data_IF_451680961450
#
_entry.id   IF_451680961450
#
_cell.length_a   1.000
_cell.length_b   1.000
_cell.length_c   1.000
_cell.angle_alpha   90.00
_cell.angle_beta   90.00
_cell.angle_gamma   90.00
#
_symmetry.space_group_name_H-M   'P 1'
#
loop_
_entity.id
_entity.type
_entity.pdbx_description
1 polymer ?
#
# COMPACT_ATOMS: atom_id res chain seq x y z
N UNK A 1 -24.29 -0.62 -40.63
CA UNK A 1 -24.60 0.74 -39.64
C UNK A 1 -26.05 0.40 -38.69
N UNK A 2 -27.14 -0.44 -39.89
CA UNK A 2 -28.93 0.02 -39.60
C UNK A 2 -29.00 -1.38 -38.60
N UNK A 3 -28.29 -2.04 -38.39
CA UNK A 3 -28.85 -3.71 -37.74
C UNK A 3 -28.73 -3.62 -36.06
N UNK A 4 -27.49 -2.19 -35.64
CA UNK A 4 -27.64 -2.07 -34.15
C UNK A 4 -28.80 -1.44 -33.38
N UNK A 5 -29.54 -0.86 -34.21
CA UNK A 5 -30.31 0.26 -33.22
C UNK A 5 -32.01 -0.38 -33.25
N UNK A 6 -32.03 -1.61 -33.90
CA UNK A 6 -33.87 -1.78 -34.03
C UNK A 6 -33.71 -2.79 -32.13
N UNK A 7 -33.47 -3.38 -31.87
CA UNK A 7 -32.96 -4.42 -30.79
C UNK A 7 -33.28 -2.96 -28.84
N UNK A 8 -32.63 -1.99 -29.57
CA UNK A 8 -32.25 -0.97 -27.99
C UNK A 8 -33.48 -0.20 -28.32
N UNK A 9 -34.01 0.78 -28.95
CA UNK A 9 -35.29 1.33 -29.04
C UNK A 9 -36.46 0.41 -28.28
N UNK A 10 -35.85 -0.94 -28.49
CA UNK A 10 -37.41 -1.38 -27.54
C UNK A 10 -37.09 -1.95 -25.88
N UNK A 11 -35.80 -1.77 -26.07
CA UNK A 11 -35.21 -1.74 -24.31
C UNK A 11 -35.76 -0.53 -23.39
N UNK A 12 -34.90 0.62 -24.35
CA UNK A 12 -35.62 2.04 -23.61
C UNK A 12 -36.85 2.20 -23.30
N UNK A 13 -37.96 1.50 -23.98
CA UNK A 13 -39.40 2.01 -24.05
C UNK A 13 -39.74 0.52 -23.05
N UNK A 14 -39.20 -0.94 -22.78
CA UNK A 14 -38.96 -1.48 -21.61
C UNK A 14 -39.11 -0.97 -20.08
N UNK A 15 -38.04 -0.07 -19.86
CA UNK A 15 -38.11 0.48 -18.77
C UNK A 15 -38.63 1.56 -18.64
N UNK A 16 -39.26 2.38 -19.40
CA UNK A 16 -41.21 3.15 -19.36
C UNK A 16 -41.87 2.69 -19.19
N UNK A 17 -42.34 1.57 -19.49
CA UNK A 17 -43.50 0.93 -19.42
C UNK A 17 -44.09 0.28 -18.07
N UNK A 18 -44.71 0.79 -17.17
CA UNK A 18 -45.49 0.72 -15.92
C UNK A 18 -45.23 -0.99 -15.79
N UNK A 19 -44.19 -1.41 -14.90
CA UNK A 19 -44.38 -2.22 -14.12
C UNK A 19 -43.32 -2.48 -13.15
N UNK A 20 -44.08 -2.40 -11.55
CA UNK A 20 -43.00 -2.36 -10.56
C UNK A 20 -41.58 -2.77 -10.17
N UNK A 21 -40.76 -2.08 -10.52
CA UNK A 21 -39.44 -2.09 -9.87
C UNK A 21 -39.33 -2.86 -8.88
N UNK A 22 -39.04 -4.25 -8.89
CA UNK A 22 -39.19 -4.58 -7.47
C UNK A 22 -37.58 -4.46 -6.83
N UNK A 23 -37.84 -4.19 -5.66
CA UNK A 23 -36.86 -4.09 -4.80
C UNK A 23 -36.49 -5.13 -4.22
N UNK A 24 -35.43 -6.16 -4.97
CA UNK A 24 -35.66 -7.52 -4.49
C UNK A 24 -34.22 -7.49 -3.70
N UNK A 25 -34.09 -8.64 -3.04
CA UNK A 25 -33.50 -8.67 -1.83
C UNK A 25 -31.61 -7.97 -2.24
N UNK A 26 -31.55 -6.93 -1.95
CA UNK A 26 -30.35 -6.22 -2.15
C UNK A 26 -29.25 -7.33 -2.00
N UNK A 27 -28.24 -7.34 -3.44
CA UNK A 27 -27.17 -7.99 -3.45
C UNK A 27 -26.31 -8.16 -2.31
N UNK A 28 -25.76 -9.02 -1.65
CA UNK A 28 -24.98 -9.02 -0.64
C UNK A 28 -23.37 -8.59 -1.14
N UNK A 29 -22.94 -7.67 -0.25
CA UNK A 29 -21.39 -7.29 -0.57
C UNK A 29 -20.29 -8.11 -0.75
N UNK A 30 -19.48 -8.10 -1.96
CA UNK A 30 -18.70 -9.48 -2.29
C UNK A 30 -17.69 -9.14 -1.20
N UNK A 31 -17.47 -10.28 -0.67
CA UNK A 31 -16.04 -9.81 0.35
C UNK A 31 -14.76 -9.54 0.13
N UNK A 32 -13.84 -8.83 0.84
CA UNK A 32 -12.40 -7.58 0.46
C UNK A 32 -11.89 -9.22 0.23
N UNK A 33 -10.95 -9.06 -0.59
CA UNK A 33 -9.96 -10.14 -0.85
C UNK A 33 -8.57 -9.60 -1.86
N UNK A 34 -7.28 -9.82 -1.45
CA UNK A 34 -6.14 -9.82 -1.79
C UNK A 34 -6.38 -9.88 -3.06
N UNK A 35 -5.71 -8.99 -4.28
CA UNK A 35 -5.76 -8.97 -5.49
C UNK A 35 -4.04 -8.98 -6.20
N UNK A 36 -3.48 -10.24 -6.50
CA UNK A 36 -2.41 -9.79 -7.25
C UNK A 36 -2.55 -9.07 -8.70
N UNK A 37 -1.52 -8.13 -8.67
CA UNK A 37 -1.70 -7.35 -9.99
C UNK A 37 -0.37 -8.14 -10.82
N UNK A 38 -0.44 -8.33 -12.03
CA UNK A 38 0.11 -8.54 -13.22
C UNK A 38 1.30 -8.24 -13.52
N UNK A 39 2.67 -7.56 -12.73
CA UNK A 39 3.07 -6.89 -12.59
C UNK A 39 4.35 -7.07 -11.64
N UNK A 40 5.27 -7.45 -12.20
CA UNK A 40 6.91 -7.89 -11.36
C UNK A 40 7.49 -6.51 -10.79
N UNK A 41 7.76 -6.19 -9.60
CA UNK A 41 8.85 -5.67 -9.01
C UNK A 41 10.06 -5.85 -9.72
N UNK A 42 10.93 -5.17 -9.95
CA UNK A 42 12.19 -5.41 -10.33
C UNK A 42 13.20 -6.16 -9.28
N UNK A 43 13.58 -7.36 -9.37
CA UNK A 43 13.73 -8.70 -8.39
C UNK A 43 15.23 -8.17 -7.59
N UNK A 44 15.41 -7.65 -6.57
CA UNK A 44 16.13 -7.06 -5.50
C UNK A 44 15.38 -7.05 -4.08
N UNK A 45 16.77 -7.37 -3.36
CA UNK A 45 16.57 -6.82 -1.61
C UNK A 45 16.96 -5.84 -1.27
N UNK A 46 15.93 -5.24 -0.02
CA UNK A 46 17.00 -4.03 0.51
C UNK A 46 16.56 -2.63 -0.04
N UNK A 47 15.60 -2.77 -1.12
CA UNK A 47 15.00 -1.78 -1.71
C UNK A 47 14.33 -0.87 -1.10
N UNK A 48 13.68 0.46 -0.87
CA UNK A 48 12.93 1.31 -0.77
C UNK A 48 12.48 1.55 -1.32
N UNK A 49 10.21 2.02 -1.43
CA UNK A 49 9.82 1.90 -1.90
C UNK A 49 8.71 2.72 -1.10
N UNK A 50 7.98 3.79 -1.87
CA UNK A 50 6.93 5.03 -1.52
C UNK A 50 5.94 5.05 -2.49
N UNK A 51 4.87 5.60 -1.81
CA UNK A 51 3.58 5.51 -2.54
C UNK A 51 3.33 7.46 -2.56
N UNK A 52 3.66 7.85 -3.73
CA UNK A 52 3.31 9.51 -3.99
C UNK A 52 1.41 9.35 -4.17
N UNK A 53 0.75 10.60 -4.23
CA UNK A 53 -0.36 11.16 -4.20
C UNK A 53 -1.27 10.56 -5.07
N UNK A 54 -0.44 10.65 -6.12
CA UNK A 54 -0.97 10.70 -7.67
C UNK A 54 -0.91 8.86 -8.12
N UNK A 55 -1.30 7.85 -7.10
CA UNK A 55 -0.94 6.57 -8.00
C UNK A 55 -0.25 6.21 -8.42
N UNK A 56 1.06 6.50 -8.05
CA UNK A 56 2.29 5.91 -7.94
C UNK A 56 3.60 5.31 -7.04
N UNK A 57 3.63 4.07 -7.08
CA UNK A 57 4.29 3.75 -6.16
C UNK A 57 5.98 4.02 -6.67
N UNK A 58 7.25 4.80 -6.32
CA UNK A 58 8.59 4.84 -6.49
C UNK A 58 9.18 4.19 -5.56
N UNK A 59 10.42 3.00 -6.51
CA UNK A 59 11.34 2.31 -5.76
C UNK A 59 12.95 2.73 -6.12
N UNK A 60 13.44 2.66 -5.42
CA UNK A 60 14.68 3.15 -5.90
C UNK A 60 15.96 2.40 -4.79
N UNK A 61 16.97 1.85 -5.15
CA UNK A 61 18.33 0.94 -4.65
C UNK A 61 17.60 -0.61 -4.46
N UNK A 62 18.98 -1.08 -3.58
CA UNK A 62 18.58 -2.32 -3.94
C UNK A 62 19.43 -2.98 -3.59
N UNK A 63 19.77 -4.85 -3.67
CA UNK A 63 20.67 -5.50 -4.40
C UNK A 63 19.90 -6.35 -5.14
N UNK A 64 20.79 -6.37 -6.16
CA UNK A 64 20.11 -7.77 -7.72
C UNK A 64 20.61 -8.84 -7.20
N UNK A 65 20.40 -9.76 -8.16
CA UNK A 65 20.66 -11.11 -7.54
C UNK A 65 22.14 -11.68 -8.05
N UNK A 66 23.22 -10.86 -8.85
CA UNK A 66 24.26 -10.63 -9.01
C UNK A 66 24.82 -9.88 -7.83
N UNK A 67 24.33 -9.05 -7.43
CA UNK A 67 24.40 -8.63 -5.79
C UNK A 67 24.96 -7.00 -6.42
N UNK A 68 24.67 -6.58 -7.42
CA UNK A 68 24.91 -5.10 -7.82
C UNK A 68 23.89 -4.89 -7.05
N UNK A 69 24.26 -3.13 -6.23
CA UNK A 69 23.11 -2.27 -6.05
C UNK A 69 23.29 -1.22 -7.06
N UNK A 70 22.20 -1.59 -8.04
CA UNK A 70 21.77 -0.49 -9.21
C UNK A 70 20.85 0.85 -8.38
N UNK A 71 21.10 2.01 -9.08
CA UNK A 71 20.75 3.32 -8.73
C UNK A 71 19.29 3.87 -9.82
N UNK A 72 18.78 3.37 -10.23
CA UNK A 72 17.44 3.32 -11.17
C UNK A 72 16.24 3.74 -10.14
N UNK A 73 15.38 4.43 -10.83
CA UNK A 73 14.45 4.99 -10.27
C UNK A 73 13.43 4.26 -10.82
N UNK A 74 12.61 3.20 -10.41
CA UNK A 74 11.52 2.74 -10.68
C UNK A 74 10.19 3.36 -10.04
N UNK A 75 8.83 3.64 -11.27
CA UNK A 75 7.55 4.08 -10.31
C UNK A 75 6.90 2.89 -11.13
N UNK A 76 5.97 2.56 -10.39
CA UNK A 76 4.65 1.59 -10.29
C UNK A 76 3.75 2.35 -10.41
N UNK A 77 2.60 2.40 -11.70
CA UNK A 77 1.59 2.98 -11.73
C UNK A 77 0.61 2.11 -11.38
N UNK A 78 -0.48 2.32 -10.20
CA UNK A 78 -0.83 1.73 -9.35
C UNK A 78 -2.47 1.76 -9.61
N UNK A 79 -3.12 2.81 -11.03
CA UNK A 79 -4.39 2.79 -11.29
C UNK A 79 -4.20 1.46 -13.07
N UNK A 80 -5.02 1.15 -13.60
CA UNK A 80 -5.38 0.59 -14.51
C UNK A 80 -5.26 1.19 -15.90
N UNK A 81 -4.56 1.12 -16.66
CA UNK A 81 -3.45 -0.17 -16.84
C UNK A 81 -2.26 0.17 -15.89
N UNK A 82 -1.82 -1.03 -15.07
CA UNK A 82 -0.82 -1.19 -14.38
C UNK A 82 0.45 -0.85 -15.30
N UNK A 83 1.53 -0.19 -15.29
CA UNK A 83 2.60 -0.04 -15.98
C UNK A 83 4.05 0.86 -15.03
N UNK A 84 4.97 0.22 -15.17
CA UNK A 84 6.28 0.16 -14.94
C UNK A 84 6.82 1.27 -16.34
N UNK A 85 7.38 2.29 -15.26
CA UNK A 85 8.32 3.79 -15.93
C UNK A 85 10.01 3.48 -15.23
N UNK A 86 10.98 3.34 -15.85
CA UNK A 86 12.29 3.75 -15.34
C UNK A 86 12.35 4.92 -15.66
N UNK A 87 12.82 5.66 -14.81
CA UNK A 87 13.91 6.89 -14.77
C UNK A 87 15.03 6.89 -14.51
N UNK A 88 16.06 7.23 -15.16
CA UNK A 88 17.50 7.09 -15.41
C UNK A 88 18.11 8.41 -15.21
N UNK A 89 17.39 8.87 -13.82
CA UNK A 89 18.19 10.32 -13.26
C UNK A 89 19.21 10.52 -12.72
N UNK A 90 20.05 11.22 -13.10
CA UNK A 90 21.24 11.47 -12.66
C UNK A 90 21.25 11.73 -11.18
N UNK A 91 21.60 11.17 -9.93
CA UNK A 91 21.34 10.85 -8.67
C UNK A 91 21.94 10.10 -7.58
N UNK A 92 21.57 9.56 -6.70
CA UNK A 92 22.58 8.92 -6.02
C UNK A 92 23.00 7.58 -6.41
N UNK A 93 24.28 7.43 -5.51
CA UNK A 93 24.72 5.96 -6.32
C UNK A 93 23.79 5.00 -5.64
N UNK A 94 23.71 3.88 -6.21
CA UNK A 94 23.00 2.77 -5.68
C UNK A 94 23.39 2.03 -3.85
N UNK A 95 22.52 1.91 -3.57
CA UNK A 95 22.79 0.94 -1.84
C UNK A 95 21.41 0.78 -1.45
N UNK A 96 21.70 -0.31 -0.45
CA UNK A 96 21.25 -0.86 0.60
C UNK A 96 20.49 -0.21 1.75
N UNK A 97 19.45 -0.69 2.74
CA UNK A 97 19.36 0.20 3.98
C UNK A 97 19.34 1.67 4.05
N UNK A 98 19.16 2.28 2.98
CA UNK A 98 18.74 3.59 3.05
C UNK A 98 17.36 3.84 3.79
N UNK A 99 17.17 5.12 4.24
CA UNK A 99 15.94 5.71 4.53
C UNK A 99 15.31 6.57 2.91
N UNK A 100 14.10 5.98 2.90
CA UNK A 100 13.38 6.48 1.62
C UNK A 100 11.86 7.29 2.57
N UNK A 101 11.25 8.62 2.04
CA UNK A 101 10.16 9.19 2.54
C UNK A 101 9.26 10.09 1.23
N UNK A 102 8.33 9.73 1.49
CA UNK A 102 7.26 10.83 1.13
C UNK A 102 6.38 11.52 1.32
N UNK A 103 7.04 13.10 0.83
CA UNK A 103 5.77 14.21 1.49
C UNK A 103 4.97 14.25 1.03
N UNK A 104 3.45 14.01 1.97
CA UNK A 104 2.47 13.36 1.49
C UNK A 104 1.73 14.81 0.53
N UNK A 105 1.18 14.92 0.16
CA UNK A 105 0.52 16.28 -0.64
C UNK A 105 1.89 16.62 -1.43
N UNK A 106 2.80 16.29 -1.89
CA UNK A 106 3.99 16.85 -2.43
C UNK A 106 4.12 16.46 -3.17
N UNK A 107 5.18 16.47 -4.50
CA UNK A 107 5.91 15.82 -5.44
C UNK A 107 7.13 15.17 -4.98
N UNK A 108 7.42 15.46 -3.96
CA UNK A 108 9.12 15.57 -2.83
C UNK A 108 8.93 14.30 -2.48
N UNK A 109 10.46 13.69 -2.54
CA UNK A 109 11.19 12.40 -1.60
C UNK A 109 11.81 13.06 -1.37
N UNK A 110 12.48 12.36 -0.16
CA UNK A 110 13.37 12.30 0.80
C UNK A 110 14.41 10.68 0.98
N UNK A 111 15.59 10.44 0.39
CA UNK A 111 16.59 9.71 0.87
C UNK A 111 17.47 10.37 1.47
N UNK A 112 17.68 9.08 2.11
CA UNK A 112 19.02 9.67 3.39
C UNK A 112 19.89 7.93 3.64
N UNK A 113 21.15 8.38 3.49
CA UNK A 113 22.23 7.20 3.99
C UNK A 113 22.03 5.99 2.81
N UNK A 114 22.35 4.87 4.25
CA UNK A 114 22.45 3.62 3.31
C UNK A 114 24.03 3.19 3.39
N UNK A 115 23.96 1.87 2.59
CA UNK A 115 25.27 2.02 2.57
C UNK A 115 25.38 1.22 1.09
N UNK A 116 26.40 1.80 0.16
CA UNK A 116 27.10 1.87 -0.98
C UNK A 116 27.95 0.48 -1.33
N UNK A 117 27.83 0.39 -2.87
CA UNK A 117 29.00 -1.05 -3.79
C UNK A 117 30.04 -1.21 -2.75
N UNK A 118 30.50 -0.21 -1.80
CA UNK A 118 32.24 -0.70 -1.33
C UNK A 118 31.54 -0.30 -0.04
N UNK A 119 30.90 -1.07 0.38
CA UNK A 119 30.50 -1.10 2.26
C UNK A 119 30.80 -0.25 2.81
N UNK A 120 30.44 1.13 2.39
CA UNK A 120 30.84 2.46 3.17
C UNK A 120 28.89 3.21 3.46
N UNK A 121 29.10 3.08 5.06
CA UNK A 121 27.63 3.74 5.26
C UNK A 121 27.99 5.56 4.76
N UNK A 122 26.90 6.04 4.15
CA UNK A 122 26.53 7.28 3.67
C UNK A 122 25.65 8.11 4.99
N UNK A 123 25.82 9.41 5.10
CA UNK A 123 25.25 10.33 5.27
C UNK A 123 24.45 11.42 4.54
N UNK A 124 24.88 11.03 3.04
CA UNK A 124 23.93 12.12 2.26
C UNK A 124 22.62 12.07 2.08
N UNK A 125 22.19 13.24 1.77
CA UNK A 125 20.84 13.61 1.76
C UNK A 125 20.37 14.43 0.48
N UNK A 126 18.90 13.19 -0.78
CA UNK A 126 18.53 13.30 -1.49
C UNK A 126 17.24 14.07 -1.78
N UNK A 127 16.97 15.13 -2.56
CA UNK A 127 15.69 15.26 -2.59
C UNK A 127 15.45 14.93 -4.13
N UNK A 128 14.19 13.84 -4.47
CA UNK A 128 13.38 13.81 -5.77
C UNK A 128 12.33 14.48 -5.92
N UNK A 129 12.04 15.54 -6.85
CA UNK A 129 11.39 15.81 -7.49
C UNK A 129 10.48 14.99 -8.82
N UNK A 130 9.48 14.16 -7.80
CA UNK A 130 8.57 13.04 -8.33
C UNK A 130 7.91 13.73 -9.95
N UNK A 131 7.43 15.25 -9.84
CA UNK A 131 6.89 15.80 -10.87
C UNK A 131 7.77 15.53 -12.40
N UNK A 132 8.80 16.09 -12.08
CA UNK A 132 9.98 16.65 -12.94
C UNK A 132 10.66 15.19 -13.28
N UNK A 133 11.45 14.36 -12.22
CA UNK A 133 11.68 13.40 -12.45
C UNK A 133 13.70 13.90 -12.29
N UNK A 134 13.73 14.66 -10.94
CA UNK A 134 15.08 14.72 -10.91
C UNK A 134 15.40 14.65 -9.53
N UNK A 135 16.49 14.36 -9.32
CA UNK A 135 17.44 14.69 -7.62
C UNK A 135 18.03 15.71 -7.95
N UNK A 136 17.96 16.17 -6.27
CA UNK A 136 18.85 17.04 -6.10
C UNK A 136 20.05 16.72 -5.02
N UNK A 137 21.32 16.82 -4.61
CA UNK A 137 21.74 16.60 -3.27
C UNK A 137 21.64 17.68 -2.71
N UNK A 138 21.27 17.57 -1.34
CA UNK A 138 21.32 18.83 -0.50
C UNK A 138 21.70 18.66 0.87
N UNK A 139 23.02 19.51 0.75
CA UNK A 139 24.04 19.77 1.80
C UNK A 139 23.22 20.09 2.83
N UNK A 140 23.64 19.37 4.51
CA UNK A 140 23.39 19.87 5.55
C UNK A 140 24.00 19.11 6.48
N UNK A 141 24.61 19.85 7.41
CA UNK A 141 24.58 19.09 8.45
C UNK A 141 23.40 18.29 9.21
N UNK A 142 23.96 17.25 9.67
CA UNK A 142 22.85 15.96 10.08
C UNK A 142 23.27 15.04 10.51
N UNK A 143 22.15 13.82 10.45
CA UNK A 143 22.80 12.31 11.43
C UNK A 143 24.37 12.09 10.54
N UNK A 144 24.65 10.88 11.90
CA UNK A 144 25.85 10.69 10.94
C UNK A 144 25.73 9.28 10.16
N UNK A 145 26.83 8.94 9.18
CA UNK A 145 26.28 7.88 8.14
C UNK A 145 25.86 6.73 9.08
N UNK A 146 24.51 6.31 8.67
CA UNK A 146 24.12 5.01 8.82
C UNK A 146 23.32 4.07 7.92
N UNK A 147 22.64 3.35 8.08
CA UNK A 147 21.86 2.73 7.28
C UNK A 147 21.03 1.73 8.30
N UNK A 148 20.00 1.21 7.75
CA UNK A 148 18.59 0.27 7.81
C UNK A 148 17.89 1.36 9.42
N UNK A 149 18.11 2.82 8.95
CA UNK A 149 17.10 4.19 9.76
C UNK A 149 15.54 3.86 9.45
N UNK A 150 14.95 4.12 9.55
CA UNK A 150 13.67 5.04 9.65
C UNK A 150 13.06 6.24 9.19
N UNK A 151 12.33 6.45 8.12
CA UNK A 151 11.62 7.69 7.75
C UNK A 151 10.63 7.48 7.59
N UNK A 152 9.94 8.98 8.05
CA UNK A 152 8.49 9.40 7.67
C UNK A 152 8.09 10.98 7.82
N UNK A 153 6.94 10.93 7.31
CA UNK A 153 6.87 12.56 6.77
C UNK A 153 6.00 12.79 7.86
N UNK A 154 6.74 13.76 8.78
CA UNK A 154 5.17 14.64 9.84
C UNK A 154 4.74 15.76 8.96
N UNK A 155 3.13 15.58 9.44
CA UNK A 155 2.27 16.66 8.30
C UNK A 155 2.23 17.76 9.67
N UNK A 156 2.46 17.74 10.74
CA UNK A 156 2.77 18.79 11.41
C UNK A 156 3.52 19.82 10.85
N UNK A 157 4.81 19.48 10.81
CA UNK A 157 5.76 20.01 10.68
C UNK A 157 6.34 20.49 9.60
N UNK A 158 5.77 19.87 8.20
CA UNK A 158 5.94 19.26 7.19
C UNK A 158 7.32 19.26 6.82
N UNK A 159 7.91 18.28 7.58
CA UNK A 159 9.58 17.77 7.73
C UNK A 159 9.04 16.13 7.71
N UNK A 160 10.53 16.25 7.47
CA UNK A 160 10.59 14.22 8.11
C UNK A 160 11.29 13.42 9.23
N UNK A 161 10.65 13.29 9.56
CA UNK A 161 11.05 12.25 10.78
C UNK A 161 12.17 10.99 10.78
N UNK A 162 13.51 10.89 11.24
CA UNK A 162 14.33 9.75 11.34
C UNK A 162 14.74 9.42 12.62
N UNK A 163 14.88 7.99 12.21
CA UNK A 163 14.56 7.55 13.44
C UNK A 163 15.84 6.31 13.56
N UNK A 164 17.00 6.41 14.36
CA UNK A 164 17.56 4.48 14.62
C UNK A 164 18.52 4.37 13.30
N UNK A 165 18.39 3.66 13.21
CA UNK A 165 19.75 2.97 12.01
C UNK A 165 21.12 2.61 13.38
N UNK A 166 21.87 1.90 12.24
CA UNK A 166 23.64 1.86 12.80
C UNK A 166 24.45 1.77 11.59
N UNK A 167 25.88 1.80 11.70
CA UNK A 167 27.14 1.79 11.24
C UNK A 167 27.87 0.56 11.80
N UNK A 168 28.87 0.67 11.47
CA UNK A 168 30.15 -0.63 11.68
C UNK A 168 30.54 -0.44 13.24
N UNK A 169 30.19 0.82 14.14
CA UNK A 169 30.61 1.06 15.28
C UNK A 169 29.73 1.24 16.13
N UNK A 170 28.51 1.53 15.79
CA UNK A 170 27.36 2.60 16.29
C UNK A 170 26.10 2.08 16.37
N UNK A 171 24.81 1.59 17.14
CA UNK A 171 23.84 1.74 16.95
C UNK A 171 23.27 2.59 17.54
N UNK A 172 22.01 3.27 16.57
CA UNK A 172 21.47 4.60 16.96
C UNK A 172 19.91 4.54 17.35
N UNK A 173 19.82 5.44 18.05
CA UNK A 173 18.33 5.42 19.08
C UNK A 173 17.95 7.19 19.10
N UNK A 174 18.66 7.59 18.64
CA UNK A 174 18.22 9.33 17.77
C UNK A 174 17.22 9.51 17.19
N UNK A 175 16.99 10.50 17.74
CA UNK A 175 15.77 11.39 16.52
C UNK A 175 16.02 12.41 15.96
N UNK A 176 16.12 12.57 14.65
CA UNK A 176 16.52 13.79 13.59
C UNK A 176 15.15 14.05 12.60
N UNK A 177 14.84 15.56 12.60
CA UNK A 177 13.87 15.88 11.81
C UNK A 177 14.26 16.76 10.67
N UNK A 178 13.93 16.40 9.44
CA UNK A 178 14.23 17.71 7.89
C UNK A 178 13.12 18.37 7.84
N UNK A 179 13.57 19.43 8.13
CA UNK A 179 12.96 20.71 7.29
C UNK A 179 13.31 20.96 5.94
N UNK A 180 12.24 21.57 5.37
CA UNK A 180 13.00 21.91 3.59
C UNK A 180 13.71 23.35 3.59
N UNK A 181 13.23 24.36 4.41
CA UNK A 181 14.25 25.34 4.29
C UNK A 181 15.04 25.16 5.74
N UNK A 182 15.80 24.69 5.92
CA UNK A 182 16.72 24.28 7.42
C UNK A 182 17.69 23.22 7.61
N UNK A 183 17.44 22.28 6.73
CA UNK A 183 17.99 20.99 6.91
C UNK A 183 17.68 19.59 7.71
N UNK A 184 18.55 19.23 8.52
CA UNK A 184 18.62 18.25 9.58
C UNK A 184 18.46 19.06 10.94
N UNK A 185 17.99 18.99 11.57
CA UNK A 185 17.83 19.11 13.31
C UNK A 185 17.61 17.78 14.31
N UNK A 186 18.54 18.07 15.18
CA UNK A 186 18.81 16.96 16.67
C UNK A 186 17.42 17.13 17.59
N UNK A 187 16.26 16.23 17.34
CA UNK A 187 15.28 16.20 18.04
C UNK A 187 15.53 15.52 19.92
N UNK A 188 15.56 14.50 19.70
CA UNK A 188 16.12 13.37 21.36
C UNK A 188 16.79 12.81 20.65
N UNK A 189 17.27 11.58 22.02
CA UNK A 189 18.26 10.61 21.69
C UNK A 189 17.34 9.76 23.58
N UNK A 190 16.45 10.32 23.76
CA UNK A 190 15.38 9.76 25.16
C UNK A 190 14.28 9.12 24.27
N UNK A 191 14.04 7.75 24.30
CA UNK A 191 12.66 7.23 23.56
C UNK A 191 13.12 6.12 23.47
N UNK A 192 12.34 5.12 22.55
CA UNK A 192 12.66 4.00 21.70
C UNK A 192 13.93 3.34 21.91
N UNK A 193 14.87 2.25 22.61
CA UNK A 193 16.03 1.61 22.36
C UNK A 193 16.65 2.10 20.98
N UNK A 194 18.05 2.00 20.83
CA UNK A 194 18.54 2.24 19.57
C UNK A 194 18.19 0.98 18.48
N UNK A 195 17.87 0.91 17.87
CA UNK A 195 17.61 -0.21 17.14
C UNK A 195 17.77 0.07 15.54
N UNK A 196 17.50 -0.78 14.41
CA UNK A 196 17.66 -1.29 13.16
C UNK A 196 16.23 -1.37 12.80
N UNK A 197 15.62 -1.58 11.32
CA UNK A 197 14.85 -2.18 10.76
C UNK A 197 13.34 -2.14 11.45
N UNK A 198 13.07 -0.94 12.18
CA UNK A 198 11.89 -0.58 12.54
C UNK A 198 10.71 -0.12 11.63
N UNK A 199 9.63 -0.28 11.91
CA UNK A 199 8.82 0.14 11.00
C UNK A 199 8.12 1.89 11.62
N UNK A 200 9.03 2.88 10.85
CA UNK A 200 8.00 3.97 11.27
C UNK A 200 7.36 4.87 10.12
N UNK A 201 5.89 5.10 10.68
CA UNK A 201 4.66 4.71 9.61
C UNK A 201 3.94 6.52 10.38
N UNK A 202 3.30 7.45 9.10
CA UNK A 202 2.84 8.76 9.59
C UNK A 202 1.18 8.13 9.37
N UNK A 203 0.20 7.94 10.40
CA UNK A 203 -0.91 7.55 9.93
C UNK A 203 -1.81 8.16 9.00
N UNK A 204 -2.59 7.91 7.99
CA UNK A 204 -3.61 8.33 7.79
C UNK A 204 -4.55 9.57 7.89
N UNK A 205 -4.22 10.72 7.50
CA UNK A 205 -4.64 11.84 8.49
C UNK A 205 -4.61 12.40 9.98
N UNK A 206 -3.12 11.62 10.30
CA UNK A 206 -2.57 12.07 11.87
C UNK A 206 -1.30 12.97 11.55
N UNK A 207 -1.45 13.42 12.97
CA UNK A 207 -0.18 14.24 12.40
C UNK A 207 0.70 13.95 13.73
N UNK A 208 0.59 12.43 14.05
CA UNK A 208 1.85 11.72 14.59
C UNK A 208 2.56 11.04 13.86
N UNK A 209 3.56 10.30 15.21
CA UNK A 209 4.25 9.27 14.01
C UNK A 209 4.36 7.94 14.61
N UNK A 210 4.29 7.08 14.29
CA UNK A 210 4.26 5.83 15.01
C UNK A 210 5.58 4.74 14.72
N UNK A 211 6.50 4.24 15.55
CA UNK A 211 7.20 3.39 15.21
C UNK A 211 6.79 1.90 15.62
N UNK A 212 7.05 1.35 15.27
CA UNK A 212 6.88 -0.19 16.00
C UNK A 212 8.05 -1.57 15.62
N UNK A 213 8.27 -1.86 16.66
CA UNK A 213 9.26 -3.29 16.60
C UNK A 213 10.63 -2.92 15.75
N UNK A 214 11.61 -3.87 15.31
CA UNK A 214 12.92 -3.67 15.08
C UNK A 214 13.72 -4.29 15.97
N UNK A 215 15.03 -4.23 15.94
CA UNK A 215 16.26 -5.22 16.44
C UNK A 215 17.45 -4.11 17.18
N UNK A 216 17.87 -4.43 18.30
CA UNK A 216 18.92 -4.05 18.62
C UNK A 216 20.38 -4.32 17.84
N UNK A 217 20.39 -3.69 16.82
CA UNK A 217 21.35 -4.56 15.90
C UNK A 217 21.37 -5.68 15.31
N UNK A 218 22.19 -6.24 14.12
CA UNK A 218 22.21 -7.67 13.75
C UNK A 218 21.95 -9.08 14.71
N UNK A 219 22.92 -8.69 15.79
CA UNK A 219 22.68 -9.99 16.91
C UNK A 219 21.86 -9.93 18.16
N UNK A 220 21.05 -8.61 18.52
CA UNK A 220 20.51 -7.90 19.12
C UNK A 220 18.77 -8.63 19.42
N UNK A 221 18.73 -7.91 20.58
CA UNK A 221 17.00 -8.46 20.89
C UNK A 221 16.30 -7.75 19.88
N UNK A 222 15.05 -8.33 19.42
CA UNK A 222 13.74 -7.72 18.92
C UNK A 222 12.71 -7.44 19.29
N UNK A 223 12.54 -6.29 19.51
CA UNK A 223 11.13 -5.38 20.09
C UNK A 223 9.51 -5.74 19.09
N UNK A 224 8.81 -5.75 20.27
CA UNK A 224 7.27 -5.33 19.68
C UNK A 224 6.52 -4.31 20.52
N UNK A 225 7.67 -2.87 20.61
CA UNK A 225 6.93 -2.03 21.58
C UNK A 225 6.34 -0.90 20.81
N UNK A 226 5.80 -0.75 20.60
CA UNK A 226 5.13 1.12 19.80
C UNK A 226 5.28 1.56 20.63
N UNK A 227 5.68 3.18 19.42
CA UNK A 227 5.96 4.62 20.26
C UNK A 227 5.15 5.53 19.39
N UNK A 228 5.06 6.65 19.77
CA UNK A 228 4.22 7.54 19.16
C UNK A 228 5.01 9.06 19.64
N UNK A 229 5.03 9.60 18.22
CA UNK A 229 6.36 10.71 18.42
C UNK A 229 5.57 12.35 18.47
N UNK A 230 5.50 12.85 19.52
CA UNK A 230 4.66 14.29 19.66
C UNK A 230 6.10 15.08 19.81
N UNK A 231 6.90 15.37 17.88
CA UNK A 231 7.35 16.47 17.89
C UNK A 231 8.79 16.90 18.81
N UNK A 232 8.76 16.67 19.81
CA UNK A 232 9.72 16.46 21.62
C UNK A 232 10.02 15.28 21.91
N UNK A 233 9.43 14.51 22.21
CA UNK A 233 9.26 13.11 22.87
C UNK A 233 8.22 12.40 22.37
N UNK A 234 8.96 10.88 22.54
CA UNK A 234 8.30 9.77 22.22
C UNK A 234 7.75 9.62 23.09
N UNK A 235 6.57 8.82 23.47
CA UNK A 235 5.25 8.42 24.48
C UNK A 235 5.16 6.65 24.06
N UNK A 236 5.68 5.65 24.72
CA UNK A 236 5.67 4.26 24.31
C UNK A 236 4.31 3.96 24.82
N UNK A 237 3.58 3.38 23.70
CA UNK A 237 2.12 2.42 23.76
C UNK A 237 1.87 1.66 24.69
N UNK A 238 1.25 1.20 25.13
CA UNK A 238 0.39 0.16 26.18
C UNK A 238 -0.98 -0.91 26.01
N UNK A 239 -0.15 -2.09 25.13
CA UNK A 239 -1.15 -2.82 24.83
C UNK A 239 -2.26 -3.23 26.42
N UNK A 240 -3.96 -2.86 26.10
CA UNK A 240 -4.57 -3.30 26.57
C UNK A 240 -5.35 -4.32 27.02
N UNK A 241 -4.84 -5.46 26.16
CA UNK A 241 -5.18 -6.89 26.11
C UNK A 241 -3.72 -7.63 25.66
N UNK A 242 -4.14 -8.97 26.02
CA UNK A 242 -2.70 -10.36 26.16
C UNK A 242 -2.33 -10.10 24.44
N UNK A 243 -3.58 -10.06 23.24
CA UNK A 243 -3.27 -10.01 22.22
C UNK A 243 -2.38 -9.01 21.54
N UNK A 244 -1.16 -9.39 21.15
CA UNK A 244 -0.17 -8.25 20.68
C UNK A 244 0.58 -9.14 19.35
N UNK A 245 1.09 -8.83 18.75
CA UNK A 245 1.95 -9.16 18.11
C UNK A 245 3.42 -9.34 18.64
N UNK A 246 4.20 -10.59 18.18
CA UNK A 246 5.20 -11.04 18.65
C UNK A 246 6.43 -10.09 18.26
N UNK A 247 7.30 -10.27 18.78
CA UNK A 247 8.36 -8.85 18.49
C UNK A 247 9.08 -9.44 16.95
N UNK A 248 9.08 -8.60 15.97
CA UNK A 248 9.38 -8.76 14.38
C UNK A 248 10.47 -7.51 14.24
N UNK A 249 11.17 -8.36 13.04
CA UNK A 249 11.89 -6.88 11.77
C UNK A 249 11.92 -7.51 10.75
N UNK A 250 11.61 -6.79 9.51
CA UNK A 250 11.36 -7.09 8.37
C UNK A 250 9.92 -7.21 7.68
N UNK A 251 9.06 -6.67 8.53
CA UNK A 251 7.67 -6.82 8.26
C UNK A 251 7.35 -5.22 7.55
N UNK A 252 6.42 -5.33 6.94
CA UNK A 252 5.33 -4.49 5.88
C UNK A 252 4.49 -4.03 7.13
N UNK A 253 4.65 -2.32 7.34
CA UNK A 253 4.03 -1.70 7.79
C UNK A 253 3.75 -0.71 7.08
N UNK A 254 2.08 -0.07 6.95
CA UNK A 254 1.47 0.74 6.88
C UNK A 254 0.19 1.40 7.28
N UNK A 255 -0.21 2.43 6.66
CA UNK A 255 -1.60 2.89 7.66
C UNK A 255 -2.63 2.97 6.85
N UNK A 256 -3.87 2.52 7.30
CA UNK A 256 -5.29 2.82 6.65
C UNK A 256 -6.32 3.79 7.68
N UNK A 257 -7.19 4.26 7.18
CA UNK A 257 -7.89 5.22 8.28
C UNK A 257 -7.50 5.25 9.52
N UNK A 258 -6.29 5.45 9.55
CA UNK A 258 -5.43 5.86 10.81
C UNK A 258 -5.42 5.20 11.82
N UNK A 259 -5.48 3.74 11.04
CA UNK A 259 -5.11 2.20 11.99
C UNK A 259 -3.68 2.19 11.46
N UNK A 260 -3.22 0.97 11.90
CA UNK A 260 -1.80 0.49 11.50
C UNK A 260 -1.83 -0.76 11.57
N UNK A 261 -1.17 -0.78 9.98
CA UNK A 261 -1.11 -2.30 9.26
C UNK A 261 0.33 -2.67 9.34
N UNK A 262 0.40 -4.33 10.19
CA UNK A 262 1.31 -4.88 9.82
C UNK A 262 1.52 -6.77 9.23
N UNK A 263 1.98 -6.78 8.25
CA UNK A 263 2.35 -8.12 7.90
C UNK A 263 3.28 -8.67 7.51
N UNK A 264 3.65 -9.84 8.30
CA UNK A 264 4.62 -11.01 8.37
C UNK A 264 5.79 -10.11 9.18
N UNK A 265 6.92 -10.23 8.97
CA UNK A 265 8.33 -9.95 9.15
C UNK A 265 8.90 -11.51 9.52
N UNK A 266 9.95 -11.34 10.47
CA UNK A 266 10.88 -12.33 11.14
C UNK A 266 10.88 -12.54 12.44
N UNK A 267 10.69 -13.70 12.92
CA UNK A 267 10.80 -14.10 14.37
C UNK A 267 11.90 -13.26 15.42
N UNK A 268 11.48 -13.05 16.46
CA UNK A 268 12.51 -12.73 17.62
C UNK A 268 12.91 -14.04 18.08
N UNK A 269 12.97 -15.23 17.95
CA UNK A 269 13.78 -16.13 18.44
C UNK A 269 14.27 -16.85 17.48
N UNK A 270 13.63 -16.64 16.63
CA UNK A 270 15.45 -17.31 15.02
C UNK A 270 14.42 -15.96 13.69
N UNK A 271 15.34 -15.00 13.76
CA UNK A 271 15.47 -14.48 12.56
C UNK A 271 15.09 -15.00 10.95
N UNK A 272 15.32 -16.54 11.00
CA UNK A 272 14.73 -17.47 10.22
C UNK A 272 13.67 -17.62 9.70
N UNK A 273 12.91 -17.51 10.42
CA UNK A 273 11.62 -18.12 11.23
C UNK A 273 10.74 -16.63 10.63
N UNK A 274 10.19 -16.94 9.53
CA UNK A 274 9.34 -16.43 8.93
C UNK A 274 8.04 -16.21 9.41
N UNK A 275 7.10 -14.95 9.72
CA UNK A 275 5.80 -14.59 10.27
C UNK A 275 4.98 -14.89 9.08
N UNK A 276 3.87 -15.44 10.14
CA UNK A 276 2.45 -15.93 8.76
C UNK A 276 1.81 -14.92 9.25
N UNK A 277 1.52 -13.80 9.67
CA UNK A 277 0.76 -13.52 10.45
C UNK A 277 -0.05 -12.12 10.01
N UNK A 278 -1.00 -11.41 10.58
CA UNK A 278 -1.28 -10.07 10.03
C UNK A 278 -1.94 -9.25 11.03
N UNK A 279 -1.94 -7.77 11.43
CA UNK A 279 -1.92 -7.69 12.25
C UNK A 279 -2.65 -5.66 12.07
N UNK A 280 -3.98 -5.52 12.46
CA UNK A 280 -4.75 -4.25 12.78
C UNK A 280 -4.41 -3.88 14.18
N UNK A 281 -3.60 -2.51 14.22
CA UNK A 281 -3.69 -1.82 15.23
C UNK A 281 -3.91 -0.92 15.86
N UNK A 282 -4.74 -0.46 16.82
CA UNK A 282 -6.12 0.69 16.83
C UNK A 282 -5.46 1.32 18.24
N UNK A 283 -5.54 2.59 18.32
CA UNK A 283 -5.20 3.21 19.69
C UNK A 283 -6.12 4.26 20.17
N UNK A 284 -7.21 3.70 20.44
CA UNK A 284 -8.95 4.81 20.65
C UNK A 284 -8.20 5.52 21.85
N UNK A 285 -7.29 5.93 22.24
CA UNK A 285 -6.82 6.98 23.46
C UNK A 285 -5.57 6.16 23.40
N UNK A 286 -4.58 7.34 23.41
CA UNK A 286 -3.01 6.56 23.08
C UNK A 286 -2.54 7.32 24.81
N UNK A 287 -2.01 6.68 25.33
CA UNK A 287 -0.66 5.55 24.60
C UNK A 287 -1.32 4.23 24.76
N UNK A 288 -2.62 3.28 25.27
CA UNK A 288 -3.46 2.70 25.14
C UNK A 288 -3.79 2.40 24.02
N UNK A 289 -3.06 0.98 23.44
CA UNK A 289 -3.53 0.40 22.09
C UNK A 289 -3.90 -1.44 22.10
N UNK A 290 -4.40 -1.58 21.18
CA UNK A 290 -5.24 -2.60 21.01
C UNK A 290 -4.77 -3.26 19.57
N UNK A 291 -4.55 -4.54 19.42
CA UNK A 291 -4.40 -5.44 18.10
C UNK A 291 -5.27 -6.18 17.62
N UNK A 292 -5.67 -6.72 16.62
CA UNK A 292 -6.54 -7.81 16.49
C UNK A 292 -5.76 -8.58 15.20
N UNK A 293 -6.08 -9.78 15.14
CA UNK A 293 -5.50 -10.62 13.90
C UNK A 293 -6.14 -9.99 12.75
N UNK A 294 -5.74 -9.90 11.70
CA UNK A 294 -6.23 -10.40 10.41
C UNK A 294 -5.77 -11.64 9.09
N UNK A 295 -6.53 -12.35 8.81
CA UNK A 295 -6.43 -13.24 8.02
C UNK A 295 -6.10 -12.50 6.52
N UNK A 296 -4.57 -12.94 6.30
CA UNK A 296 -4.29 -12.59 5.29
C UNK A 296 -4.14 -14.52 4.17
N UNK A 297 -4.72 -14.01 3.14
CA UNK A 297 -4.35 -15.49 1.75
C UNK A 297 -3.03 -16.03 2.31
N UNK A 298 -2.69 -17.33 2.11
CA UNK A 298 -1.69 -18.22 2.40
C UNK A 298 -0.63 -17.57 1.31
N UNK A 299 -1.09 -17.28 0.65
CA UNK A 299 0.19 -16.73 -0.74
C UNK A 299 0.92 -15.25 -0.13
N UNK A 300 -0.17 -14.73 0.62
CA UNK A 300 0.98 -13.50 1.14
C UNK A 300 1.60 -13.96 2.79
N UNK A 301 1.35 -15.07 3.41
CA UNK A 301 1.85 -15.26 4.69
C UNK A 301 3.24 -16.06 4.33
N UNK A 302 4.41 -15.73 5.10
CA UNK A 302 5.71 -16.02 5.28
C UNK A 302 6.18 -14.82 4.12
N UNK A 303 6.37 -13.69 4.02
CA UNK A 303 6.88 -12.89 3.31
C UNK A 303 7.85 -11.56 4.64
N UNK A 304 8.70 -11.37 3.93
CA UNK A 304 9.67 -10.60 5.09
C UNK A 304 10.28 -9.43 3.92
N UNK A 305 11.03 -8.03 4.55
CA UNK A 305 11.67 -7.10 3.81
C UNK A 305 9.99 -6.99 2.47
N UNK A 306 8.93 -6.76 2.71
CA UNK A 306 7.95 -6.48 2.05
C UNK A 306 7.28 -5.26 2.14
N UNK A 307 7.12 -4.25 1.37
CA UNK A 307 6.53 -2.72 1.99
C UNK A 307 5.21 -3.12 2.00
N UNK A 308 4.53 -2.39 2.95
CA UNK A 308 2.81 -1.84 2.72
C UNK A 308 3.03 -0.61 2.56
N UNK A 309 2.00 -0.36 1.44
CA UNK A 309 1.80 1.36 1.40
C UNK A 309 0.64 1.55 1.34
N UNK A 310 0.23 2.44 2.12
CA UNK A 310 -1.60 3.12 2.01
C UNK A 310 -1.83 3.94 0.74
N UNK A 311 -2.34 3.06 -0.10
CA UNK A 311 -2.90 4.22 -1.06
C UNK A 311 -4.43 4.98 -0.31
N UNK A 312 -4.78 5.64 -1.07
CA UNK A 312 -5.73 6.44 -0.57
C UNK A 312 -7.26 5.51 -0.48
N UNK A 313 -7.00 4.27 -0.78
CA UNK A 313 -8.26 3.69 -0.27
C UNK A 313 -8.14 2.02 -0.58
N UNK A 314 -6.84 0.97 -0.54
CA UNK A 314 -6.60 0.19 -0.63
C UNK A 314 -4.92 -0.04 0.29
N UNK A 315 -4.61 -1.18 0.94
CA UNK A 315 -3.25 -1.40 1.14
C UNK A 315 -2.18 -2.10 -0.20
N UNK A 316 -1.27 -1.70 -0.01
CA UNK A 316 -0.23 -2.29 -0.92
C UNK A 316 0.77 -3.36 -0.73
N UNK A 317 0.67 -4.30 -0.69
CA UNK A 317 1.96 -5.10 -0.59
C UNK A 317 3.00 -5.53 -1.53
N UNK A 318 4.28 -5.36 -1.40
CA UNK A 318 5.18 -5.11 -2.53
C UNK A 318 6.37 -6.36 -2.04
N UNK A 319 6.43 -6.83 -2.94
CA UNK A 319 7.93 -7.73 -3.22
C UNK A 319 7.73 -8.44 -1.63
N UNK A 320 9.29 -8.49 -0.97
CA UNK A 320 9.62 -9.20 -0.04
C UNK A 320 10.61 -10.79 -0.12
N UNK A 321 10.84 -11.50 0.58
CA UNK A 321 11.50 -12.72 0.26
C UNK A 321 11.02 -13.95 1.43
N UNK A 322 10.61 -14.97 0.77
CA UNK A 322 9.65 -16.22 1.03
C UNK A 322 10.71 -17.45 0.53
N UNK A 323 11.49 -17.95 2.06
CA UNK A 323 12.14 -19.17 1.65
C UNK A 323 13.05 -19.06 0.64
N UNK A 324 14.15 -18.37 0.79
CA UNK A 324 15.31 -17.73 0.35
C UNK A 324 14.73 -17.10 -1.32
N UNK A 325 13.44 -16.94 -1.25
CA UNK A 325 13.03 -16.36 -2.93
C UNK A 325 12.67 -15.09 -2.70
N UNK A 326 13.20 -14.13 -3.69
CA UNK A 326 12.89 -13.03 -3.65
C UNK A 326 11.61 -13.05 -4.49
N UNK A 327 10.73 -12.20 -3.84
CA UNK A 327 9.24 -12.15 -4.46
C UNK A 327 9.26 -10.84 -4.84
N UNK A 328 8.57 -10.97 -6.26
CA UNK A 328 8.68 -9.48 -6.79
C UNK A 328 7.06 -9.34 -7.41
N UNK A 329 6.23 -9.80 -6.54
CA UNK A 329 4.77 -9.71 -6.57
C UNK A 329 4.04 -8.45 -6.12
N UNK A 330 3.35 -7.90 -6.87
CA UNK A 330 2.42 -6.52 -6.07
C UNK A 330 1.05 -7.18 -5.75
N UNK A 331 0.18 -6.93 -4.71
CA UNK A 331 -0.50 -7.39 -4.11
C UNK A 331 -1.05 -5.86 -3.51
N UNK A 332 -2.82 -5.87 -4.19
CA UNK A 332 -3.55 -4.98 -3.45
C UNK A 332 -4.44 -5.31 -2.85
N UNK A 333 -4.73 -5.28 -1.49
CA UNK A 333 -5.74 -4.88 -0.82
C UNK A 333 -7.16 -3.89 -0.72
N UNK A 334 -8.13 -4.20 -2.05
CA UNK A 334 -9.12 -3.06 -2.06
C UNK A 334 -9.45 -2.97 -0.95
N UNK A 335 -10.25 -1.81 -0.26
CA UNK A 335 -10.61 -1.71 1.30
C UNK A 335 -12.30 -1.70 1.01
N UNK A 336 -12.74 -1.72 -0.42
CA UNK A 336 -14.09 -1.22 -0.99
C UNK A 336 -14.59 -3.02 -1.09
N UNK A 337 -15.87 -3.28 -0.04
CA UNK A 337 -16.43 -4.29 -0.90
C UNK A 337 -17.45 -3.60 -1.95
N UNK A 338 -17.59 -4.26 -3.37
CA UNK A 338 -18.82 -4.21 -4.36
C UNK A 338 -19.90 -5.08 -4.23
N UNK A 339 -21.06 -4.31 -4.06
CA UNK A 339 -22.32 -4.99 -5.19
C UNK A 339 -22.30 -5.45 -6.25
N UNK A 340 -22.98 -6.98 -6.33
CA UNK A 340 -22.79 -7.05 -8.34
C UNK A 340 -24.62 -6.42 -8.37
N UNK A 341 -24.39 -5.61 -9.39
CA UNK A 341 -25.26 -4.50 -10.05
C UNK A 341 -25.36 -3.23 -9.46
N UNK A 342 -24.39 -3.15 -8.62
CA UNK A 342 -24.77 -1.64 -7.89
C UNK A 342 -23.41 -0.88 -9.02
N UNK A 343 -23.19 -0.78 -10.19
CA UNK A 343 -22.50 -0.31 -11.33
C UNK A 343 -22.47 0.94 -10.93
N UNK A 344 -23.08 2.13 -10.26
CA UNK A 344 -22.43 3.25 -9.94
C UNK A 344 -21.53 3.58 -8.43
N UNK A 345 -21.89 2.64 -7.76
CA UNK A 345 -21.40 2.24 -6.63
C UNK A 345 -22.05 3.50 -5.45
N UNK A 346 -23.41 3.82 -5.60
CA UNK A 346 -23.93 4.41 -4.99
C UNK A 346 -24.77 3.90 -3.32
N UNK A 347 -24.27 2.56 -3.26
CA UNK A 347 -25.31 1.94 -2.05
C UNK A 347 -26.56 1.30 -2.69
N UNK A 348 -27.43 2.00 -3.99
CA UNK A 348 -28.16 1.67 -4.31
C UNK A 348 -28.38 0.96 -5.02
N UNK A 349 -28.78 -0.25 -5.55
CA UNK A 349 -29.29 -1.05 -6.19
C UNK A 349 -30.56 -0.90 -6.81
N UNK A 350 -30.50 -0.41 -8.16
CA UNK A 350 -31.90 0.64 -8.68
C UNK A 350 -31.72 0.31 -10.72
N UNK A 351 -32.63 1.09 -11.20
CA UNK A 351 -32.28 1.47 -12.65
C UNK A 351 -31.55 2.53 -12.98
N UNK A 352 -31.08 3.09 -12.17
CA UNK A 352 -29.88 4.00 -12.00
C UNK A 352 -28.54 2.94 -13.08
N UNK A 353 -28.32 1.50 -11.91
CA UNK A 353 -27.09 1.35 -12.40
C UNK A 353 -27.18 0.39 -14.11
N UNK A 354 -28.73 0.09 -14.49
CA UNK A 354 -29.07 0.13 -15.70
C UNK A 354 -28.29 1.28 -16.92
N UNK A 355 -29.05 1.92 -16.82
CA UNK A 355 -28.35 3.28 -17.32
C UNK A 355 -27.11 3.97 -17.03
N UNK A 356 -26.55 3.41 -16.28
CA UNK A 356 -25.03 3.50 -16.15
C UNK A 356 -24.33 2.76 -16.87
N UNK A 357 -24.51 1.40 -17.27
CA UNK A 357 -24.11 0.33 -17.90
C UNK A 357 -24.16 0.82 -19.13
N UNK A 358 -25.39 1.02 -19.54
CA UNK A 358 -25.99 1.51 -21.27
C UNK A 358 -24.93 2.86 -21.72
N UNK A 359 -24.79 3.96 -20.91
CA UNK A 359 -23.91 5.04 -20.96
C UNK A 359 -22.33 4.38 -21.12
N UNK A 360 -21.89 3.59 -20.31
CA UNK A 360 -20.49 3.31 -20.80
C UNK A 360 -20.66 2.36 -21.44
N UNK A 361 -21.88 1.50 -21.85
CA UNK A 361 -21.04 0.52 -23.39
C UNK A 361 -21.21 1.15 -24.34
N UNK A 362 -22.22 2.43 -24.30
CA UNK A 362 -22.25 3.51 -25.32
C UNK A 362 -20.85 3.93 -26.11
N UNK A 363 -20.08 4.56 -25.13
CA UNK A 363 -19.13 5.17 -24.91
C UNK A 363 -19.44 6.66 -24.30
N UNK A 364 -20.34 6.73 -23.65
CA UNK A 364 -21.01 8.18 -23.39
C UNK A 364 -20.67 8.38 -22.09
N UNK A 365 -20.54 7.46 -21.11
CA UNK A 365 -20.32 7.74 -20.19
C UNK A 365 -18.69 7.10 -19.48
N UNK A 366 -18.80 7.33 -18.17
CA UNK A 366 -17.05 7.14 -17.52
C UNK A 366 -17.43 5.19 -17.28
N UNK A 367 -16.29 4.85 -16.94
CA UNK A 367 -15.95 3.01 -17.06
C UNK A 367 -17.14 3.21 -15.24
N UNK A 368 -17.08 1.54 -15.54
CA UNK A 368 -17.43 1.72 -13.94
C UNK A 368 -16.55 1.89 -12.88
N UNK A 369 -16.64 2.11 -11.69
CA UNK A 369 -15.52 2.77 -10.75
C UNK A 369 -14.72 1.68 -9.97
N UNK A 370 -15.60 0.80 -9.42
CA UNK A 370 -15.49 -0.49 -9.16
C UNK A 370 -14.42 -1.38 -9.58
N UNK A 371 -13.38 -2.12 -10.01
CA UNK A 371 -12.68 -2.98 -10.61
C UNK A 371 -12.19 -4.43 -10.32
N UNK A 372 -11.96 -5.24 -10.54
CA UNK A 372 -11.85 -6.71 -9.99
C UNK A 372 -10.81 -7.48 -11.07
N UNK A 373 -9.38 -7.98 -10.66
CA UNK A 373 -8.67 -8.59 -11.49
C UNK A 373 -9.09 -10.55 -11.39
N UNK A 374 -9.32 -11.07 -12.36
CA UNK A 374 -10.07 -12.49 -12.35
C UNK A 374 -9.14 -13.59 -12.68
N UNK A 375 -8.52 -13.27 -13.95
CA UNK A 375 -7.46 -13.75 -14.30
C UNK A 375 -6.66 -13.31 -15.07
N UNK A 376 -5.13 -13.49 -14.95
CA UNK A 376 -4.01 -13.01 -15.72
C UNK A 376 -4.03 -11.94 -16.34
N UNK A 377 -4.50 -10.85 -15.16
CA UNK A 377 -4.06 -9.16 -16.09
C UNK A 377 -5.50 -9.03 -16.82
N UNK A 378 -6.45 -9.53 -16.69
CA UNK A 378 -7.68 -9.28 -17.09
C UNK A 378 -9.02 -8.09 -16.03
N UNK A 379 -8.65 -6.99 -16.17
CA UNK A 379 -10.13 -6.64 -15.26
C UNK A 379 -11.47 -6.63 -16.18
N UNK A 380 -12.01 -7.18 -14.85
CA UNK A 380 -13.62 -6.63 -15.09
C UNK A 380 -14.10 -5.84 -14.20
N UNK A 381 -15.28 -5.21 -14.40
CA UNK A 381 -16.34 -4.65 -13.78
C UNK A 381 -17.01 -5.13 -13.03
N UNK A 382 -16.29 -5.26 -11.71
CA UNK A 382 -17.69 -6.55 -10.88
C UNK A 382 -18.46 -5.89 -10.68
N UNK A 383 -19.10 -4.60 -10.26
CA UNK A 383 -20.83 -4.68 -10.28
C UNK A 383 -21.00 -4.88 -11.14
N UNK A 384 -20.42 -4.50 -12.83
CA UNK A 384 -21.37 -4.80 -13.59
C UNK A 384 -21.06 -6.28 -14.20
N UNK A 385 -20.35 -7.18 -13.83
CA UNK A 385 -20.82 -8.77 -14.16
C UNK A 385 -21.86 -8.93 -13.15
N UNK A 386 -22.87 -8.61 -13.61
CA UNK A 386 -24.50 -9.30 -13.06
C UNK A 386 -24.98 -10.44 -13.03
N UNK A 387 -24.20 -11.05 -13.79
CA UNK A 387 -25.04 -12.84 -14.10
C UNK A 387 -23.69 -13.45 -13.65
N UNK A 388 -22.98 -12.77 -13.13
CA UNK A 388 -21.54 -13.71 -12.73
C UNK A 388 -20.67 -14.66 -13.77
N UNK A 389 -20.58 -14.18 -14.84
CA UNK A 389 -19.70 -15.06 -15.97
C UNK A 389 -18.84 -14.51 -16.21
N UNK A 390 -18.18 -13.65 -15.00
CA UNK A 390 -16.59 -13.02 -15.38
C UNK A 390 -16.23 -12.42 -16.14
N UNK A 391 -17.35 -11.68 -17.21
CA UNK A 391 -17.32 -11.01 -18.17
C UNK A 391 -18.18 -9.33 -18.46
N UNK A 392 -17.52 -8.67 -18.49
CA UNK A 392 -19.04 -7.97 -18.65
C UNK A 392 -19.48 -7.44 -20.50
N UNK A 393 -20.34 -7.82 -20.06
CA UNK A 393 -20.72 -7.88 -21.98
C UNK A 393 -22.46 -7.27 -21.87
N UNK A 394 -23.06 -7.43 -23.19
CA UNK A 394 -24.71 -6.96 -22.99
C UNK A 394 -25.44 -8.30 -22.32
N UNK A 395 -25.53 -8.91 -22.42
CA UNK A 395 -25.56 -10.16 -21.06
C UNK A 395 -25.96 -9.49 -19.87
N UNK A 396 -24.52 -9.27 -19.55
CA UNK A 396 -25.20 -8.18 -17.74
C UNK A 396 -26.51 -7.54 -18.04
N UNK A 397 -26.18 -6.53 -19.33
CA UNK A 397 -27.30 -5.26 -19.19
C UNK A 397 -28.75 -6.19 -19.22
N UNK A 398 -28.95 -6.94 -19.91
CA UNK A 398 -29.74 -8.17 -20.27
C UNK A 398 -30.24 -8.33 -18.90
N UNK A 399 -29.24 -9.11 -18.15
CA UNK A 399 -29.72 -9.78 -16.90
C UNK A 399 -30.13 -8.66 -15.41
N UNK A 400 -29.35 -7.75 -15.64
CA UNK A 400 -29.99 -7.13 -14.89
C UNK A 400 -31.17 -6.38 -14.81
N UNK A 401 -31.36 -6.12 -15.80
CA UNK A 401 -32.81 -5.78 -16.76
C UNK A 401 -34.01 -7.02 -15.90
N UNK A 402 -33.79 -7.77 -16.88
CA UNK A 402 -34.65 -8.89 -16.13
C UNK A 402 -35.17 -9.04 -14.72
N UNK A 403 -33.88 -8.96 -13.66
CA UNK A 403 -33.64 -9.02 -12.24
C UNK A 403 -34.42 -7.72 -11.87
N UNK A 404 -34.36 -6.38 -12.43
CA UNK A 404 -34.91 -5.82 -11.94
C UNK A 404 -36.47 -5.37 -12.38
N UNK A 405 -37.08 -6.13 -13.34
CA UNK A 405 -38.66 -6.79 -13.69
C UNK A 405 -39.31 -7.63 -13.04
N UNK A 406 -38.19 -8.44 -12.41
CA UNK A 406 -38.57 -9.21 -11.24
C UNK A 406 -38.58 -10.47 -11.53
N UNK A 407 -38.69 -11.09 -12.39
CA UNK A 407 -38.20 -11.82 -13.78
C UNK A 407 -37.15 -12.60 -13.58
N UNK A 408 -35.42 -12.71 -13.00
CA UNK A 408 -34.27 -12.78 -12.66
C UNK A 408 -34.22 -13.42 -11.51
N UNK A 409 -32.71 -14.18 -10.90
CA UNK A 409 -32.22 -14.42 -10.04
C UNK A 409 -31.63 -13.01 -9.42
N UNK A 410 -31.31 -12.57 -8.37
CA UNK A 410 -30.52 -11.85 -7.53
C UNK A 410 -29.29 -11.58 -8.63
N UNK A 411 -28.32 -10.79 -8.64
CA UNK A 411 -26.85 -10.28 -9.65
C UNK A 411 -25.86 -11.20 -9.13
N UNK A 412 -25.18 -11.26 -9.08
CA UNK A 412 -24.19 -12.65 -8.85
C UNK A 412 -22.78 -11.88 -8.97
N UNK A 413 -21.78 -12.36 -8.02
CA UNK A 413 -20.31 -12.34 -8.53
C UNK A 413 -20.05 -13.25 -9.27
N UNK A 414 -18.84 -13.32 -10.15
CA UNK A 414 -17.50 -14.22 -10.58
C UNK A 414 -17.57 -15.02 -9.38
N UNK A 415 -17.49 -16.10 -9.64
CA UNK A 415 -17.21 -17.03 -8.38
C UNK A 415 -15.16 -17.26 -8.62
N UNK A 416 -14.76 -16.96 -9.58
CA UNK A 416 -13.31 -16.87 -9.63
C UNK A 416 -12.52 -15.60 -9.55
N UNK A 417 -13.49 -14.77 -9.38
CA UNK A 417 -12.17 -13.36 -9.20
C UNK A 417 -12.46 -13.36 -7.64
N UNK A 418 -11.08 -13.34 -7.29
CA UNK A 418 -10.70 -12.90 -5.42
C UNK A 418 -10.00 -14.51 -5.25
N UNK A 419 -9.38 -15.80 -5.93
CA UNK A 419 -8.79 -16.82 -5.63
C UNK A 419 -6.86 -16.05 -5.80
#
# INVERSE_FOLDING_TARGET
MIKKSCIIISLLTLILVSGNIHIGANPQPVPIFWMRVNNSVPVRTDYKCVYDHNSYIYFFGGQDSLGQMPNDVYKLRIDAPYSWIRNNAPGPEGRIGHALGHAIGSYNLILFGGINQAGQYLNDTWLYDSYNGIWRQVDSTGPSPRAYSSITYNRRTQGFVLFGGMNGDSLFGDTWEWYFTSGWHFKSDNGPSPRIDAGLVTPYQSYVQILYGGRAGFDGEVYNDIWEWWDTSWVQGQPLDSLWPTPRVNFAIGSYEGEIIIVGGQDAANTDSILNDSWWITYPWFPSVRARQWLVPELLQGRYGAYAVPGQSRAILLGGNKNTQNLHDVWLYPMYSYRPGDVNNNGKFNGMDLVYMVNFWKGTGPPPPCYVECWEGQMLYGPADADGSCSFDGLDITYLLNYLKGFGSAPAACSTCGL
#
